data_IF_365792536885
#
_entry.id   IF_365792536885
#
_cell.length_a   1.000
_cell.length_b   1.000
_cell.length_c   1.000
_cell.angle_alpha   90.00
_cell.angle_beta   90.00
_cell.angle_gamma   90.00
#
_symmetry.space_group_name_H-M   'P 1'
#
loop_
_entity.id
_entity.type
_entity.pdbx_description
1 polymer ?
#
# COMPACT_ATOMS: atom_id res chain seq x y z
N UNK A 1 20.09 -31.42 -56.38
CA UNK A 1 19.34 -31.59 -55.21
C UNK A 1 18.70 -30.92 -54.32
N UNK A 2 17.49 -30.41 -54.40
CA UNK A 2 17.21 -29.70 -53.34
C UNK A 2 16.37 -29.96 -52.32
N UNK A 3 16.99 -30.14 -51.00
CA UNK A 3 15.89 -30.26 -49.63
C UNK A 3 16.39 -29.22 -48.59
N UNK A 4 15.72 -28.25 -48.83
CA UNK A 4 14.24 -27.87 -47.48
C UNK A 4 14.50 -27.77 -46.29
N UNK A 5 14.21 -26.23 -46.21
CA UNK A 5 13.66 -25.60 -45.26
C UNK A 5 13.23 -25.95 -44.39
N UNK A 6 13.57 -26.55 -42.58
CA UNK A 6 12.58 -26.70 -41.60
C UNK A 6 12.80 -25.26 -41.12
N UNK A 7 11.65 -24.44 -41.49
CA UNK A 7 11.12 -23.55 -40.28
C UNK A 7 10.28 -24.11 -39.05
N UNK A 8 10.19 -24.40 -38.08
CA UNK A 8 9.62 -24.91 -36.90
C UNK A 8 8.52 -23.68 -36.30
N UNK A 9 7.96 -23.37 -36.79
CA UNK A 9 6.86 -22.81 -36.00
C UNK A 9 6.02 -23.64 -35.13
N UNK A 10 6.65 -23.25 -33.64
CA UNK A 10 5.36 -23.91 -32.89
C UNK A 10 5.71 -23.92 -31.29
N UNK A 11 4.87 -22.88 -30.39
CA UNK A 11 5.97 -22.75 -29.04
C UNK A 11 5.63 -21.05 -28.28
N UNK A 12 4.34 -20.72 -28.65
CA UNK A 12 4.08 -19.37 -27.68
C UNK A 12 4.08 -19.98 -26.49
N UNK A 13 5.15 -19.52 -26.07
CA UNK A 13 4.98 -19.34 -24.40
C UNK A 13 4.20 -18.92 -24.25
N UNK A 14 2.56 -19.26 -24.07
CA UNK A 14 1.40 -19.06 -23.09
C UNK A 14 2.26 -19.15 -21.77
N UNK A 15 2.99 -17.81 -20.86
CA UNK A 15 3.25 -17.79 -19.25
C UNK A 15 1.38 -17.69 -19.68
N UNK A 16 0.98 -18.62 -18.81
CA UNK A 16 -0.51 -18.95 -18.28
C UNK A 16 -0.19 -17.97 -17.30
N UNK A 17 -1.25 -16.83 -17.04
CA UNK A 17 -1.56 -15.88 -15.51
C UNK A 17 -1.86 -16.86 -14.86
N UNK A 18 -0.86 -16.66 -14.00
CA UNK A 18 -1.11 -17.72 -12.77
C UNK A 18 -1.72 -16.93 -12.07
N UNK A 19 -3.09 -16.29 -11.96
CA UNK A 19 -3.68 -15.78 -11.29
C UNK A 19 -3.69 -16.81 -9.87
N UNK A 20 -2.65 -16.63 -9.66
CA UNK A 20 -2.73 -16.75 -8.06
C UNK A 20 -3.87 -16.12 -7.17
N UNK A 21 -4.67 -17.00 -6.69
CA UNK A 21 -5.70 -17.03 -5.53
C UNK A 21 -5.53 -15.52 -4.64
N UNK A 22 -5.84 -14.23 -4.93
CA UNK A 22 -5.36 -13.08 -4.61
C UNK A 22 -6.24 -13.04 -3.45
N UNK A 23 -5.52 -13.51 -2.07
CA UNK A 23 -5.92 -13.44 -0.58
C UNK A 23 -6.96 -11.49 -0.14
N UNK A 24 -8.26 -12.31 -0.13
CA UNK A 24 -9.00 -10.77 -0.02
C UNK A 24 -8.86 -10.11 1.24
N UNK A 25 -8.10 -8.91 0.78
CA UNK A 25 -7.34 -8.21 2.08
C UNK A 25 -8.43 -6.67 2.57
N UNK A 26 -9.36 -6.81 1.82
CA UNK A 26 -9.70 -5.14 2.16
C UNK A 26 -11.58 -5.56 2.45
N UNK A 27 -11.40 -5.32 3.58
CA UNK A 27 -13.24 -5.33 4.15
C UNK A 27 -14.10 -4.39 3.98
N UNK A 28 -13.39 -3.54 2.92
CA UNK A 28 -14.45 -2.20 2.31
C UNK A 28 -15.36 -3.09 0.86
N UNK A 29 -16.23 -2.82 1.51
CA UNK A 29 -17.71 -3.19 0.99
C UNK A 29 -18.77 -1.63 0.47
N UNK A 30 -18.24 -0.91 0.85
CA UNK A 30 -19.53 -0.11 0.45
C UNK A 30 -18.23 1.61 0.32
N UNK A 31 -19.07 2.26 -0.32
CA UNK A 31 -18.60 4.21 0.40
C UNK A 31 -19.37 4.47 0.68
N UNK A 32 -18.41 5.24 1.54
CA UNK A 32 -19.29 6.17 2.80
C UNK A 32 -19.54 7.68 2.57
N UNK A 33 -20.70 7.91 2.84
CA UNK A 33 -21.16 9.88 2.72
C UNK A 33 -20.04 10.01 3.82
N UNK A 34 -18.98 11.19 2.88
CA UNK A 34 -18.01 11.97 3.37
C UNK A 34 -16.77 11.87 3.50
N UNK A 35 -16.35 10.42 2.95
CA UNK A 35 -15.11 9.57 2.95
C UNK A 35 -14.57 9.80 1.72
N UNK A 36 -13.45 9.38 1.47
CA UNK A 36 -12.51 9.18 0.18
C UNK A 36 -11.67 8.41 0.96
N UNK A 37 -11.62 7.11 -0.33
CA UNK A 37 -10.91 6.19 0.14
C UNK A 37 -9.78 6.40 -0.56
N UNK A 38 -8.64 5.77 -0.37
CA UNK A 38 -7.05 5.82 -0.19
C UNK A 38 -6.59 4.04 -0.83
N UNK A 39 -6.08 4.56 -2.28
CA UNK A 39 -5.56 2.75 -2.92
C UNK A 39 -4.16 3.36 -2.70
N UNK A 40 -3.56 2.41 -2.80
CA UNK A 40 -2.06 2.50 -2.80
C UNK A 40 -1.69 1.01 -2.75
N UNK A 41 -0.43 0.49 -2.91
CA UNK A 41 0.80 -0.80 -2.47
C UNK A 41 1.76 0.02 -2.24
N UNK A 42 2.21 -1.18 -1.11
CA UNK A 42 3.60 -0.98 -0.91
C UNK A 42 4.11 -2.54 -1.03
N UNK A 43 5.47 -2.62 -1.63
CA UNK A 43 6.30 -3.37 -1.87
C UNK A 43 7.40 -2.99 -1.14
N UNK A 44 8.06 -4.36 -0.56
CA UNK A 44 9.20 -3.83 -0.28
C UNK A 44 10.22 -5.11 -0.40
N UNK A 45 11.57 -4.62 -1.00
CA UNK A 45 12.67 -5.73 -1.50
C UNK A 45 13.74 -5.69 0.10
N UNK A 46 14.39 -6.60 0.21
CA UNK A 46 15.94 -6.57 0.82
C UNK A 46 16.79 -7.42 0.62
N UNK A 47 17.77 -7.37 0.54
CA UNK A 47 19.03 -7.57 0.44
C UNK A 47 19.02 -9.08 1.25
N UNK A 48 18.53 -8.98 2.02
CA UNK A 48 18.77 -10.15 3.14
C UNK A 48 17.61 -11.44 3.37
N UNK A 49 18.20 -12.27 3.34
CA UNK A 49 17.40 -13.53 3.66
C UNK A 49 16.45 -13.52 4.76
N UNK A 50 15.07 -13.57 4.36
CA UNK A 50 14.02 -14.21 5.39
C UNK A 50 14.20 -15.40 6.01
N UNK A 51 15.02 -16.01 6.07
CA UNK A 51 15.29 -17.13 7.02
C UNK A 51 16.05 -16.63 8.06
N UNK A 52 17.08 -15.88 7.72
CA UNK A 52 18.10 -15.07 8.28
C UNK A 52 17.80 -14.21 9.18
N UNK A 53 17.09 -13.50 8.66
CA UNK A 53 16.07 -12.10 9.12
C UNK A 53 15.45 -13.39 10.79
N UNK A 54 14.34 -14.37 10.49
CA UNK A 54 13.77 -14.82 11.40
C UNK A 54 14.95 -15.38 12.86
N UNK A 55 15.79 -16.30 12.18
CA UNK A 55 17.20 -16.66 12.96
C UNK A 55 17.26 -15.99 13.73
N UNK A 56 17.79 -14.30 13.54
CA UNK A 56 18.61 -13.58 14.05
C UNK A 56 18.18 -12.53 14.93
N UNK A 57 16.55 -12.60 14.75
CA UNK A 57 15.61 -11.59 15.22
C UNK A 57 14.87 -12.38 16.61
N UNK A 58 14.72 -13.34 16.99
CA UNK A 58 14.48 -13.95 18.16
C UNK A 58 12.56 -14.58 17.62
N UNK A 59 12.24 -13.98 16.70
CA UNK A 59 10.74 -14.20 15.85
C UNK A 59 10.47 -15.61 16.53
N UNK A 60 9.22 -15.84 17.26
CA UNK A 60 8.29 -16.88 17.79
C UNK A 60 8.14 -17.98 16.14
N UNK A 61 8.87 -18.81 16.04
CA UNK A 61 8.39 -20.20 15.18
C UNK A 61 7.41 -20.33 14.55
N UNK A 62 5.98 -20.16 15.39
CA UNK A 62 4.92 -19.88 14.53
C UNK A 62 4.14 -19.10 13.97
N UNK A 63 5.55 -18.17 13.62
CA UNK A 63 5.08 -16.85 13.03
C UNK A 63 5.63 -16.88 11.62
N UNK A 64 6.72 -17.98 11.13
CA UNK A 64 7.89 -18.14 9.88
C UNK A 64 6.64 -17.92 8.37
N UNK A 65 5.98 -18.78 8.74
CA UNK A 65 4.64 -18.99 7.86
C UNK A 65 3.77 -17.42 7.23
N UNK A 66 4.03 -17.17 8.37
CA UNK A 66 3.10 -15.52 8.23
C UNK A 66 3.68 -14.74 7.11
N UNK A 67 2.75 -13.90 6.43
CA UNK A 67 3.28 -13.06 5.18
C UNK A 67 3.41 -11.71 6.26
N UNK A 68 4.74 -10.86 5.81
CA UNK A 68 5.09 -9.77 6.13
C UNK A 68 3.69 -8.85 5.89
N UNK A 69 3.49 -7.54 6.73
CA UNK A 69 2.07 -7.13 6.84
C UNK A 69 2.53 -5.47 7.17
N UNK A 70 1.46 -4.64 6.58
CA UNK A 70 1.56 -3.49 6.63
C UNK A 70 0.48 -2.51 7.51
N UNK A 71 0.78 -1.45 7.77
CA UNK A 71 -0.63 0.13 8.39
C UNK A 71 -0.32 1.01 8.04
N UNK A 72 -1.75 1.50 7.36
CA UNK A 72 -1.35 2.50 6.30
C UNK A 72 -1.55 3.52 7.81
N UNK A 73 -0.59 4.66 7.94
CA UNK A 73 -0.59 5.38 8.72
C UNK A 73 -1.73 6.31 9.20
N UNK A 74 -2.23 6.69 10.27
CA UNK A 74 -3.15 7.79 10.79
C UNK A 74 -2.75 9.49 10.09
N UNK A 75 -3.81 9.76 9.30
CA UNK A 75 -3.35 11.38 9.33
C UNK A 75 -4.00 11.86 10.79
N UNK A 76 -3.34 12.90 10.76
CA UNK A 76 -2.87 13.65 12.17
C UNK A 76 -3.13 15.09 11.43
N UNK A 77 -3.87 15.68 11.87
CA UNK A 77 -3.83 17.56 11.70
C UNK A 77 -3.61 18.25 13.32
N UNK A 78 -2.20 18.90 13.36
CA UNK A 78 -2.64 19.10 14.62
C UNK A 78 -2.04 20.46 14.95
N UNK A 79 -3.38 21.54 13.94
CA UNK A 79 -3.29 22.33 13.85
C UNK A 79 -4.85 23.24 14.08
N UNK A 80 -5.00 23.24 15.31
CA UNK A 80 -6.20 24.08 16.02
C UNK A 80 -6.89 25.13 15.84
N UNK A 81 -8.03 24.52 13.93
CA UNK A 81 -9.25 25.57 14.03
C UNK A 81 -10.04 24.93 13.86
N UNK A 82 -10.16 23.67 14.86
CA UNK A 82 -11.60 22.96 15.95
C UNK A 82 -11.26 22.76 17.16
N UNK A 83 -12.41 23.27 18.11
CA UNK A 83 -11.77 23.33 19.54
C UNK A 83 -11.81 22.34 20.09
N UNK A 84 -10.75 22.13 20.95
CA UNK A 84 -10.47 21.05 22.04
C UNK A 84 -11.18 19.49 22.38
N UNK A 85 -11.03 18.34 21.71
CA UNK A 85 -11.61 17.71 21.99
C UNK A 85 -11.54 16.07 20.99
N UNK A 86 -11.74 16.34 19.67
CA UNK A 86 -11.65 15.43 18.83
C UNK A 86 -11.24 15.42 17.16
N UNK A 87 -9.60 14.62 17.64
CA UNK A 87 -8.68 13.96 16.55
C UNK A 87 -9.89 13.73 15.43
N UNK A 88 -9.41 14.54 13.93
CA UNK A 88 -10.64 14.44 12.99
C UNK A 88 -10.11 13.35 11.96
N UNK A 89 -9.04 12.51 12.06
CA UNK A 89 -8.78 11.80 11.07
C UNK A 89 -8.40 10.28 11.62
N UNK A 90 -8.98 9.95 12.05
CA UNK A 90 -8.95 8.78 13.22
C UNK A 90 -9.46 7.64 11.88
N UNK A 91 -8.47 6.55 11.62
CA UNK A 91 -8.97 5.34 11.54
C UNK A 91 -9.85 4.72 12.15
N UNK A 92 -10.88 4.04 11.67
CA UNK A 92 -11.99 3.36 12.19
C UNK A 92 -11.34 2.00 12.99
N UNK A 93 -10.04 1.51 12.35
CA UNK A 93 -9.69 0.64 12.81
C UNK A 93 -8.07 0.22 12.19
N UNK A 94 -7.39 0.02 13.16
CA UNK A 94 -5.60 -0.13 12.26
C UNK A 94 -5.97 -1.70 11.69
N UNK A 95 -6.44 -1.38 10.25
CA UNK A 95 -6.15 -2.92 9.20
C UNK A 95 -4.56 -3.03 8.95
N UNK A 96 -4.23 -4.25 9.00
CA UNK A 96 -3.08 -4.61 8.22
C UNK A 96 -3.26 -5.05 7.09
N UNK A 97 -1.98 -4.90 5.90
CA UNK A 97 -2.14 -5.18 5.02
C UNK A 97 -1.16 -6.23 4.74
N UNK A 98 -1.20 -7.26 3.96
CA UNK A 98 -0.09 -8.12 3.35
C UNK A 98 0.52 -7.41 2.07
N UNK A 99 2.47 -7.17 2.37
CA UNK A 99 3.11 -6.65 1.74
C UNK A 99 2.75 -7.20 0.11
N UNK A 100 2.79 -6.51 -0.49
CA UNK A 100 2.50 -6.68 -2.59
C UNK A 100 0.53 -6.45 -2.49
N UNK A 101 -0.30 -6.34 -1.69
CA UNK A 101 -1.31 -6.13 -1.56
C UNK A 101 -1.63 -4.60 -1.78
N UNK A 102 -2.93 -4.65 -2.74
CA UNK A 102 -3.65 -2.82 -2.36
C UNK A 102 -4.11 -2.76 -1.67
N UNK A 103 -3.87 -1.40 -0.28
CA UNK A 103 -4.72 -1.05 0.81
C UNK A 103 -5.50 -0.32 0.17
N UNK A 104 -7.03 -0.25 0.93
CA UNK A 104 -8.40 0.59 0.77
C UNK A 104 -8.75 0.92 2.02
N UNK A 105 -8.56 2.58 2.08
CA UNK A 105 -8.71 3.05 3.33
C UNK A 105 -9.75 4.50 3.13
N UNK A 106 -10.69 4.33 4.12
CA UNK A 106 -11.16 5.24 4.06
C UNK A 106 -10.41 6.48 4.99
N UNK A 107 -11.05 7.98 4.82
CA UNK A 107 -10.66 9.03 5.70
C UNK A 107 -11.72 9.74 5.23
N UNK A 108 -11.98 10.34 6.23
CA UNK A 108 -13.05 11.91 6.16
C UNK A 108 -12.41 13.21 6.30
N UNK A 109 -13.38 13.18 4.58
CA UNK A 109 -13.09 14.62 4.49
C UNK A 109 -13.61 15.41 4.61
N UNK A 110 -12.62 17.18 5.31
CA UNK A 110 -13.12 17.56 5.74
C UNK A 110 -14.29 18.56 5.08
N UNK A 111 -15.29 19.09 5.59
CA UNK A 111 -16.32 19.76 5.59
C UNK A 111 -16.23 21.30 4.66
N UNK A 112 -15.08 21.66 5.06
CA UNK A 112 -15.09 22.98 5.21
C UNK A 112 -13.29 23.17 5.19
N UNK A 113 -13.12 23.95 4.28
CA UNK A 113 -11.03 24.11 4.07
C UNK A 113 -10.75 23.47 2.76
N UNK A 114 -9.46 23.47 3.02
CA UNK A 114 -8.31 22.60 1.89
C UNK A 114 -8.65 21.15 2.31
N UNK A 115 -8.80 20.41 1.02
CA UNK A 115 -9.84 18.87 1.10
C UNK A 115 -7.91 18.62 0.60
N UNK A 116 -7.13 18.93 2.30
CA UNK A 116 -6.01 17.82 2.02
C UNK A 116 -5.57 16.66 2.84
N UNK A 117 -5.10 15.84 2.13
CA UNK A 117 -5.47 14.06 3.33
C UNK A 117 -3.37 14.60 3.45
N UNK A 118 -2.64 14.64 4.81
CA UNK A 118 -1.30 15.19 5.32
C UNK A 118 -0.90 13.74 5.75
N UNK A 119 0.01 13.09 4.94
CA UNK A 119 0.46 11.64 5.24
C UNK A 119 2.22 12.21 5.43
N UNK A 120 1.94 12.82 6.98
CA UNK A 120 3.68 13.13 7.76
C UNK A 120 4.02 12.13 8.54
N UNK A 121 3.67 10.93 8.90
CA UNK A 121 4.05 9.78 9.70
C UNK A 121 4.56 9.00 8.61
N UNK A 122 4.55 7.61 9.53
CA UNK A 122 5.61 6.46 8.70
C UNK A 122 4.19 5.26 8.41
N UNK A 123 4.65 4.63 7.50
CA UNK A 123 3.88 3.51 7.40
C UNK A 123 4.82 2.62 8.65
N UNK A 124 3.86 1.61 8.90
CA UNK A 124 4.17 0.61 10.09
C UNK A 124 4.21 -0.64 9.52
N UNK A 125 5.28 -1.35 9.09
CA UNK A 125 5.90 -2.79 8.91
C UNK A 125 5.97 -3.52 9.42
N UNK A 126 5.02 -5.09 9.24
CA UNK A 126 5.78 -5.89 10.68
C UNK A 126 5.64 -7.10 9.89
N UNK A 127 7.45 -7.46 10.61
CA UNK A 127 8.21 -8.61 9.38
C UNK A 127 7.08 -10.10 10.62
N UNK A 128 6.95 -10.95 9.65
CA UNK A 128 6.03 -12.14 9.53
C UNK A 128 4.97 -12.23 10.29
N UNK A 129 4.25 -10.70 10.04
CA UNK A 129 2.91 -10.56 10.23
C UNK A 129 2.60 -10.53 11.85
N UNK A 130 1.31 -9.60 12.23
CA UNK A 130 1.19 -9.29 13.65
C UNK A 130 2.19 -8.00 14.63
N UNK A 131 1.35 -7.29 14.48
CA UNK A 131 2.19 -6.00 15.68
C UNK A 131 2.49 -6.97 16.87
N UNK A 132 2.83 -7.68 17.02
CA UNK A 132 2.99 -8.57 18.37
C UNK A 132 4.41 -9.37 17.88
N UNK A 133 5.22 -9.16 17.15
CA UNK A 133 6.27 -10.44 16.25
C UNK A 133 7.30 -8.75 16.68
N UNK A 134 7.37 -7.83 17.32
CA UNK A 134 8.44 -6.80 18.20
C UNK A 134 9.17 -6.58 16.88
N UNK A 135 9.57 -7.28 15.54
CA UNK A 135 9.88 -6.66 14.65
C UNK A 135 9.45 -6.05 13.35
N UNK A 136 9.43 -4.66 13.75
CA UNK A 136 8.81 -3.74 13.28
C UNK A 136 10.31 -2.63 11.82
N UNK A 137 9.82 -1.88 11.08
CA UNK A 137 10.13 -0.99 10.20
C UNK A 137 9.18 0.23 9.96
N UNK A 138 9.55 1.66 9.78
CA UNK A 138 8.77 2.64 9.87
C UNK A 138 8.93 3.17 8.56
N UNK A 139 8.36 2.57 7.25
CA UNK A 139 8.32 3.26 6.33
C UNK A 139 8.28 4.97 6.42
N UNK A 140 9.25 5.49 5.46
CA UNK A 140 8.79 7.14 5.64
C UNK A 140 7.38 7.44 4.70
N UNK A 141 6.69 8.06 5.11
CA UNK A 141 5.04 8.72 4.62
C UNK A 141 5.61 10.40 4.60
N UNK A 142 6.04 10.92 3.70
CA UNK A 142 6.23 12.57 4.00
C UNK A 142 6.05 12.59 2.49
N UNK A 143 4.33 13.09 2.58
CA UNK A 143 4.12 13.99 1.63
C UNK A 143 2.15 14.41 1.99
N UNK A 144 1.76 15.38 1.16
CA UNK A 144 0.54 16.09 1.39
C UNK A 144 -0.22 15.53 0.08
N UNK A 145 -1.60 15.28 0.10
CA UNK A 145 -2.43 14.91 -1.26
C UNK A 145 -3.33 16.11 -1.38
N UNK A 146 -3.85 16.44 -2.20
CA UNK A 146 -5.09 17.45 -2.56
C UNK A 146 -6.37 16.17 -3.37
N UNK A 147 -7.52 16.74 -2.08
CA UNK A 147 -8.40 15.82 -2.65
C UNK A 147 -9.42 16.50 -3.99
N UNK A 148 -9.29 16.10 -5.08
CA UNK A 148 -9.73 16.42 -6.11
C UNK A 148 -11.33 16.67 -5.87
N UNK A 149 -12.03 17.70 -6.76
CA UNK A 149 -13.44 17.51 -6.53
C UNK A 149 -14.04 16.07 -7.25
N UNK A 150 -14.98 15.85 -7.31
CA UNK A 150 -15.89 14.70 -7.89
C UNK A 150 -15.41 13.30 -8.24
N UNK A 151 -14.67 12.85 -7.00
CA UNK A 151 -14.10 11.77 -6.96
C UNK A 151 -14.26 11.22 -5.54
N UNK A 152 -14.69 9.25 -6.01
CA UNK A 152 -14.76 8.75 -4.48
C UNK A 152 -13.89 8.12 -3.50
N UNK A 153 -12.55 7.89 -5.09
CA UNK A 153 -11.48 7.19 -4.02
C UNK A 153 -10.32 8.46 -4.93
N UNK A 154 -8.96 7.93 -4.29
CA UNK A 154 -7.67 8.27 -4.59
C UNK A 154 -6.27 7.63 -4.95
N UNK A 155 -5.98 7.46 -5.80
CA UNK A 155 -4.70 6.48 -5.84
C UNK A 155 -3.52 6.89 -5.73
N UNK A 156 -2.61 6.86 -4.60
CA UNK A 156 -1.59 7.04 -4.32
C UNK A 156 -0.24 6.58 -5.17
N UNK A 157 -0.50 5.08 -5.89
CA UNK A 157 0.63 4.89 -6.07
C UNK A 157 1.08 3.19 -5.47
N UNK A 158 1.87 2.94 -6.37
CA UNK A 158 2.96 1.67 -5.93
C UNK A 158 4.21 2.07 -5.25
N UNK A 159 4.61 2.11 -3.99
CA UNK A 159 5.45 2.34 -3.70
C UNK A 159 6.40 1.24 -3.32
N UNK A 160 7.78 0.60 -4.07
CA UNK A 160 8.76 -0.20 -3.87
C UNK A 160 9.89 0.75 -2.66
N UNK A 161 10.02 -0.07 -1.49
CA UNK A 161 10.91 0.28 -0.91
C UNK A 161 12.07 -0.80 -0.79
N UNK A 162 12.97 -0.59 -1.41
CA UNK A 162 14.45 -1.08 -1.00
C UNK A 162 15.27 -0.83 0.08
N UNK A 163 15.09 -2.16 0.55
CA UNK A 163 16.30 -2.20 2.29
C UNK A 163 17.61 -2.91 1.87
N UNK A 164 18.26 -2.14 2.33
CA UNK A 164 19.93 -2.92 2.03
C UNK A 164 20.78 -3.00 4.25
N UNK A 165 20.96 -4.18 3.60
CA UNK A 165 22.32 -4.88 5.19
C UNK A 165 21.09 -4.93 6.24
N UNK A 166 21.82 -5.46 7.43
CA UNK A 166 21.31 -5.87 8.15
C UNK A 166 20.77 -4.76 9.59
N UNK A 167 20.86 -3.34 9.10
CA UNK A 167 20.40 -2.60 9.96
C UNK A 167 19.11 -1.64 9.41
N UNK A 168 18.86 -2.65 8.21
CA UNK A 168 17.43 -1.87 7.52
C UNK A 168 17.27 -0.87 6.94
N UNK A 169 18.21 -0.09 6.26
CA UNK A 169 18.40 1.26 5.65
C UNK A 169 17.80 1.04 4.46
N UNK A 170 17.25 1.99 4.48
CA UNK A 170 16.43 2.46 3.27
C UNK A 170 17.30 2.72 2.16
N UNK A 171 17.41 2.19 1.37
CA UNK A 171 18.07 2.47 0.00
C UNK A 171 17.90 3.37 -0.94
N UNK A 172 16.53 3.23 -1.49
CA UNK A 172 15.70 3.92 -1.94
C UNK A 172 14.53 3.09 -2.11
N UNK A 173 13.78 5.06 -2.75
CA UNK A 173 12.10 4.58 -2.90
C UNK A 173 12.00 5.06 -4.11
N UNK A 174 10.30 3.76 -4.70
CA UNK A 174 10.27 4.36 -6.06
C UNK A 174 9.03 3.87 -5.88
N UNK A 175 8.25 4.75 -6.76
CA UNK A 175 7.04 4.88 -7.13
C UNK A 175 6.44 4.61 -8.70
N UNK A 176 5.48 3.49 -8.84
CA UNK A 176 5.05 3.00 -10.29
C UNK A 176 3.50 3.20 -9.98
N UNK A 177 3.25 3.45 -11.19
CA UNK A 177 1.87 3.86 -11.30
C UNK A 177 1.18 2.63 -11.70
N UNK A 178 0.66 1.79 -11.14
CA UNK A 178 -0.43 0.64 -11.48
C UNK A 178 -2.02 1.25 -11.35
N UNK A 179 -2.42 2.35 -11.80
CA UNK A 179 -3.63 3.16 -11.24
C UNK A 179 -4.75 2.14 -12.26
N UNK A 180 -4.40 1.09 -13.22
CA UNK A 180 -5.52 0.15 -14.07
C UNK A 180 -5.47 -0.47 -13.44
N UNK A 181 -4.83 -1.46 -12.36
CA UNK A 181 -4.87 -3.00 -11.54
C UNK A 181 -5.65 -2.47 -10.54
N UNK A 182 -4.68 -1.19 -9.28
CA UNK A 182 -5.32 -0.44 -8.59
C UNK A 182 -7.05 -0.36 -8.72
N UNK A 183 -7.69 0.23 -9.55
CA UNK A 183 -9.45 0.64 -10.75
C UNK A 183 -9.87 -0.77 -10.53
N UNK A 184 -8.95 -2.22 -10.99
CA UNK A 184 -9.64 -3.09 -10.92
C UNK A 184 -10.30 -3.99 -9.75
N UNK A 185 -9.03 -4.04 -8.70
CA UNK A 185 -9.01 -3.79 -7.45
C UNK A 185 -10.25 -3.36 -6.67
N UNK A 186 -9.85 -2.54 -6.62
CA UNK A 186 -10.74 -1.51 -5.84
C UNK A 186 -12.82 -1.95 -6.42
N UNK A 187 -12.98 -1.86 -7.71
CA UNK A 187 -14.09 -2.06 -8.29
C UNK A 187 -14.43 -3.46 -8.18
N UNK A 188 -13.63 -4.68 -7.92
CA UNK A 188 -13.72 -5.57 -7.32
C UNK A 188 -14.30 -5.91 -6.07
N UNK A 189 -13.09 -5.13 -5.20
CA UNK A 189 -13.64 -5.36 -3.82
C UNK A 189 -15.28 -4.45 -3.06
N UNK A 190 -15.86 -3.66 -4.08
CA UNK A 190 -16.91 -2.93 -3.96
C UNK A 190 -17.97 -3.40 -4.71
N UNK A 191 -17.57 -4.39 -5.36
CA UNK A 191 -18.84 -4.81 -6.76
C UNK A 191 -19.93 -4.09 -7.03
N UNK A 192 -18.81 -2.91 -7.80
CA UNK A 192 -19.50 -1.83 -8.43
C UNK A 192 -18.36 -0.68 -9.01
N UNK A 193 -18.17 0.26 -10.50
CA UNK A 193 -17.28 1.19 -10.47
C UNK A 193 -17.50 2.32 -9.37
N UNK A 194 -16.40 2.48 -8.98
CA UNK A 194 -16.48 3.63 -8.58
C UNK A 194 -15.09 4.91 -9.26
N UNK A 195 -15.59 6.25 -9.14
CA UNK A 195 -14.41 7.03 -9.63
C UNK A 195 -13.32 7.38 -9.05
N UNK A 196 -12.15 6.92 -9.38
CA UNK A 196 -10.97 7.04 -9.16
C UNK A 196 -9.80 7.90 -9.51
N UNK A 197 -9.18 9.01 -8.79
CA UNK A 197 -8.32 9.65 -9.47
C UNK A 197 -6.90 9.37 -9.25
N UNK A 198 -5.72 9.55 -9.99
CA UNK A 198 -4.43 9.39 -9.34
C UNK A 198 -4.21 10.92 -8.28
N UNK A 199 -3.54 10.89 -7.28
CA UNK A 199 -2.95 11.49 -6.49
C UNK A 199 -1.82 12.21 -7.00
N UNK A 200 -2.13 13.63 -6.89
CA UNK A 200 -0.50 14.32 -6.93
C UNK A 200 -0.12 14.56 -5.54
N UNK A 201 0.87 13.75 -4.91
CA UNK A 201 1.85 13.97 -4.26
C UNK A 201 2.79 15.05 -3.81
N UNK A 202 2.39 16.12 -2.46
CA UNK A 202 3.41 17.12 -2.97
C UNK A 202 4.24 16.65 -1.52
N UNK A 203 5.77 16.38 -2.39
CA UNK A 203 6.84 15.74 -1.17
C UNK A 203 6.86 16.66 -0.52
N UNK A 204 6.86 16.69 0.90
CA UNK A 204 7.76 17.27 2.06
C UNK A 204 9.26 17.10 2.17
N UNK A 205 9.97 18.25 1.54
CA UNK A 205 11.60 18.00 1.92
C UNK A 205 11.72 18.20 3.42
N UNK A 206 12.60 17.57 4.10
CA UNK A 206 12.46 17.54 5.27
C UNK A 206 14.00 18.83 5.17
N UNK A 207 13.79 20.03 6.32
CA UNK A 207 14.66 20.87 6.30
C UNK A 207 15.57 20.75 7.01
#
# INVERSE_FOLDING_TARGET
>A
MKKLIKILIAGAVLLTTGFSAFAQSSKLTKVESNKIIVVGKINVFYDEDREFIFKTRGVDENLIDNPDTYVVPYIYDTNDTFGSSESKYLKENQTEYPIGDFFMVQYNIPKKGDKVLKFRYRYEMYYFGSKNANLHLLLPAWYDVDIPDGVDALYLGTFNYYITGDNFTIDAIERVDEFDLAQEELDRCLGTHVDMARAVLKVIEDE
#
